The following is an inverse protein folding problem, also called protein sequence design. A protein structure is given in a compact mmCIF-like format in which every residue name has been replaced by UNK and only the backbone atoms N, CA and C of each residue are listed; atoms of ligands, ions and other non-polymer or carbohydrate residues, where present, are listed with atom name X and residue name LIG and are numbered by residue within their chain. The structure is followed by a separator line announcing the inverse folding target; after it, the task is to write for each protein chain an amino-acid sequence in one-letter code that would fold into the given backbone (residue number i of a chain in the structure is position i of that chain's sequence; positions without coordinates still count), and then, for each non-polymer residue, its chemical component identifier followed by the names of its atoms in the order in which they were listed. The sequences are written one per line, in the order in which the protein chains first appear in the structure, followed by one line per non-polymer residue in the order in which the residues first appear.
data_IF_983288341862
#
_entry.id   IF_983288341862
#
_cell.length_a   1.000
_cell.length_b   1.000
_cell.length_c   1.000
_cell.angle_alpha   90.00
_cell.angle_beta   90.00
_cell.angle_gamma   90.00
#
_symmetry.space_group_name_H-M   'P 1'
#
loop_
_entity.id
_entity.type
_entity.pdbx_description
1 polymer ?
#
# COMPACT_ATOMS: atom_id res chain seq x y z
N UNK A 1 -3.98 8.57 3.25
CA UNK A 1 -4.25 7.39 2.49
C UNK A 1 -4.40 7.39 1.25
N UNK A 2 -3.48 6.47 0.55
CA UNK A 2 -3.58 6.43 -0.88
C UNK A 2 -5.45 5.70 -1.49
N UNK A 3 -6.08 6.36 -2.41
CA UNK A 3 -7.34 6.41 -2.66
C UNK A 3 -7.42 4.51 -3.47
N UNK A 4 -5.87 4.37 -3.99
CA UNK A 4 -6.16 3.13 -5.05
C UNK A 4 -5.76 2.48 -3.78
N UNK A 5 -4.86 2.33 -3.18
CA UNK A 5 -4.72 1.67 -1.75
C UNK A 5 -5.98 0.79 -0.99
N UNK A 6 -6.83 1.98 -1.07
CA UNK A 6 -8.04 1.24 -0.03
C UNK A 6 -9.00 0.81 -0.85
N UNK A 7 -8.82 1.43 -2.48
CA UNK A 7 -9.58 0.57 -3.43
C UNK A 7 -9.06 -1.21 -3.61
N UNK A 8 -8.26 -1.48 -3.50
CA UNK A 8 -7.45 -2.66 -3.43
C UNK A 8 -7.70 -3.26 -1.95
N UNK A 9 -8.28 -2.62 -1.20
CA UNK A 9 -8.47 -3.19 0.42
C UNK A 9 -10.17 -3.67 -0.35
N UNK A 10 -10.97 -3.06 -0.33
CA UNK A 10 -11.95 -3.17 -0.55
C UNK A 10 -12.68 -4.24 -1.71
N UNK A 11 -11.90 -4.86 -2.40
CA UNK A 11 -11.86 -5.79 -3.73
C UNK A 11 -11.21 -6.66 -3.06
N UNK A 12 -10.24 -6.65 -2.17
CA UNK A 12 -9.82 -8.19 -1.68
C UNK A 12 -10.88 -8.73 -0.92
N UNK A 13 -11.84 -7.99 -0.47
CA UNK A 13 -12.76 -8.78 0.64
C UNK A 13 -13.87 -9.76 -0.63
N UNK A 14 -13.41 -9.77 -1.39
CA UNK A 14 -14.39 -10.76 -2.09
C UNK A 14 -14.16 -12.50 -1.85
N UNK A 15 -14.87 -13.21 -1.53
CA UNK A 15 -14.72 -14.50 -1.77
C UNK A 15 -14.16 -15.08 -2.52
N UNK A 16 -12.90 -14.97 -2.68
CA UNK A 16 -11.80 -15.88 -3.53
C UNK A 16 -10.92 -16.55 -2.83
N UNK A 17 -10.49 -17.89 -2.90
CA UNK A 17 -9.02 -18.37 -2.75
C UNK A 17 -7.86 -17.59 -2.57
N UNK A 18 -7.34 -17.04 -1.42
CA UNK A 18 -6.82 -15.87 -0.94
C UNK A 18 -4.93 -16.76 -0.69
N UNK A 19 -4.11 -16.16 -1.79
CA UNK A 19 -2.66 -16.62 -1.89
C UNK A 19 -1.54 -15.34 -1.96
N UNK A 20 -0.70 -15.79 -0.68
CA UNK A 20 0.20 -14.85 -0.18
C UNK A 20 0.88 -14.88 -0.98
N UNK A 21 1.73 -13.32 -1.66
CA UNK A 21 2.99 -12.96 -2.51
C UNK A 21 4.17 -13.71 -2.00
N UNK A 22 5.21 -14.12 -2.88
CA UNK A 22 6.38 -14.56 -2.13
C UNK A 22 7.36 -13.40 -1.72
N UNK A 23 8.03 -13.23 -1.18
CA UNK A 23 8.75 -12.38 -0.12
C UNK A 23 9.92 -11.24 -1.06
N UNK A 24 10.04 -12.42 -2.53
CA UNK A 24 11.12 -11.79 -3.55
C UNK A 24 10.36 -10.79 -4.76
N UNK A 25 9.13 -10.98 -5.04
CA UNK A 25 8.26 -10.71 -5.18
C UNK A 25 8.08 -8.96 -4.77
N UNK A 26 8.49 -8.63 -3.31
CA UNK A 26 8.54 -7.23 -2.76
C UNK A 26 9.54 -6.62 -3.16
N UNK A 27 10.67 -7.35 -3.54
CA UNK A 27 11.78 -6.36 -3.45
C UNK A 27 12.05 -6.07 -5.30
N UNK A 28 11.08 -6.51 -6.31
CA UNK A 28 10.89 -5.69 -7.04
C UNK A 28 10.72 -3.96 -7.43
N UNK A 29 9.68 -3.65 -6.21
CA UNK A 29 9.72 -2.14 -6.14
C UNK A 29 10.78 -1.22 -6.22
N UNK A 30 11.85 -2.15 -5.45
CA UNK A 30 13.39 -1.47 -4.97
C UNK A 30 13.67 -1.21 -6.39
N UNK A 31 14.00 -1.95 -7.44
CA UNK A 31 14.55 -2.43 -8.98
C UNK A 31 13.64 -0.83 -9.36
N UNK A 32 12.27 -1.22 -9.45
CA UNK A 32 11.38 -0.06 -10.26
C UNK A 32 11.88 1.57 -9.71
N UNK A 33 11.65 1.39 -8.15
CA UNK A 33 12.08 2.79 -7.90
C UNK A 33 13.59 3.23 -8.23
N UNK A 34 14.50 2.35 -8.26
CA UNK A 34 16.46 2.45 -8.84
C UNK A 34 16.10 3.26 -10.16
N UNK A 35 15.50 1.93 -11.09
CA UNK A 35 15.16 2.22 -12.29
C UNK A 35 14.22 3.21 -13.12
N UNK A 36 13.09 3.46 -12.45
CA UNK A 36 12.59 4.13 -13.39
C UNK A 36 12.05 5.44 -12.29
N UNK A 37 12.52 5.65 -11.38
CA UNK A 37 12.29 7.37 -10.91
C UNK A 37 13.84 7.82 -10.70
N UNK A 38 15.01 7.44 -10.36
CA UNK A 38 16.17 7.66 -10.11
C UNK A 38 16.43 7.60 -11.84
N UNK A 39 16.94 6.21 -11.98
CA UNK A 39 18.15 6.22 -13.53
C UNK A 39 17.70 6.77 -14.71
N UNK A 40 16.20 6.39 -15.06
CA UNK A 40 15.98 6.90 -16.41
C UNK A 40 15.40 8.79 -16.34
N UNK A 41 15.21 9.15 -14.88
CA UNK A 41 14.79 10.97 -15.28
C UNK A 41 16.55 11.79 -15.42
N UNK A 42 17.68 10.71 -14.90
CA UNK A 42 19.14 11.14 -15.08
C UNK A 42 19.77 10.75 -16.12
N UNK A 43 19.09 9.94 -17.18
CA UNK A 43 20.09 9.37 -18.40
C UNK A 43 19.32 9.83 -19.46
N UNK A 44 17.69 10.64 -19.54
CA UNK A 44 16.85 11.29 -20.30
C UNK A 44 16.27 12.73 -19.76
N UNK A 45 16.72 13.36 -19.79
CA UNK A 45 16.61 14.78 -19.47
C UNK A 45 16.33 15.33 -20.84
N UNK A 46 14.59 16.09 -20.27
CA UNK A 46 14.14 16.56 -21.32
C UNK A 46 14.43 18.26 -21.52
N UNK A 47 14.52 18.77 -22.44
CA UNK A 47 14.94 20.34 -22.75
C UNK A 47 14.67 21.41 -21.95
N UNK A 48 13.95 20.81 -21.01
CA UNK A 48 13.47 21.86 -19.66
C UNK A 48 14.15 21.32 -18.35
N UNK A 49 15.11 20.26 -18.22
CA UNK A 49 16.05 19.75 -17.13
C UNK A 49 15.04 19.34 -16.62
N UNK A 50 13.94 19.35 -16.20
CA UNK A 50 12.77 18.30 -15.84
C UNK A 50 13.08 16.90 -16.54
N UNK A 51 13.31 15.86 -15.99
CA UNK A 51 13.02 14.63 -16.44
C UNK A 51 11.73 14.05 -16.11
N UNK A 52 10.34 13.72 -16.87
CA UNK A 52 9.74 13.01 -16.69
C UNK A 52 8.89 11.99 -16.21
N UNK A 53 8.32 11.83 -15.31
CA UNK A 53 7.76 10.39 -14.56
C UNK A 53 6.96 9.22 -15.08
N UNK A 54 8.61 8.89 -15.46
CA UNK A 54 8.37 6.88 -16.45
C UNK A 54 7.25 5.85 -15.94
N UNK A 55 7.83 6.27 -14.54
CA UNK A 55 6.37 5.49 -14.15
C UNK A 55 4.97 5.74 -14.23
N UNK A 56 4.78 7.05 -14.16
CA UNK A 56 3.32 7.46 -14.07
C UNK A 56 2.79 6.84 -15.65
N UNK A 57 3.76 7.42 -16.56
CA UNK A 57 3.77 7.09 -17.50
C UNK A 57 3.57 5.50 -18.32
N UNK A 58 3.96 4.95 -17.63
CA UNK A 58 4.11 3.54 -18.13
C UNK A 58 3.53 2.40 -17.12
N UNK A 59 3.33 2.55 -16.03
CA UNK A 59 3.50 1.43 -15.49
C UNK A 59 1.97 1.74 -14.07
N UNK A 60 2.03 2.63 -14.27
CA UNK A 60 0.95 3.55 -12.75
C UNK A 60 -0.59 2.92 -13.74
N UNK A 61 -1.11 1.96 -12.56
CA UNK A 61 -2.79 1.31 -12.89
C UNK A 61 -3.40 2.60 -11.96
N UNK A 62 -2.87 2.77 -10.83
CA UNK A 62 -4.03 4.21 -10.27
C UNK A 62 -4.52 5.44 -11.24
N UNK A 63 -2.54 6.10 -12.05
CA UNK A 63 -3.41 6.76 -12.94
C UNK A 63 -4.46 6.65 -14.03
N UNK A 64 -4.28 5.51 -14.64
CA UNK A 64 -4.94 4.71 -15.11
C UNK A 64 -6.77 4.85 -15.14
N UNK A 65 -6.79 4.34 -14.20
CA UNK A 65 -8.26 4.28 -13.22
C UNK A 65 -8.62 5.47 -13.14
N UNK A 66 -7.84 6.38 -12.26
CA UNK A 66 -8.66 7.54 -12.01
C UNK A 66 -8.50 8.88 -13.04
N UNK A 67 -7.74 8.90 -13.71
CA UNK A 67 -6.98 10.17 -14.68
C UNK A 67 -7.60 9.44 -15.83
N UNK A 68 -7.21 8.24 -16.59
CA UNK A 68 -7.20 7.69 -17.67
C UNK A 68 -9.30 7.45 -17.93
N UNK A 69 -9.54 6.58 -17.39
CA UNK A 69 -10.78 6.26 -17.22
C UNK A 69 -12.05 7.74 -16.95
N UNK A 70 -11.30 8.58 -16.05
CA UNK A 70 -12.33 9.69 -15.98
C UNK A 70 -12.79 10.58 -17.66
N UNK A 71 -11.10 10.54 -18.17
CA UNK A 71 -11.20 11.83 -19.20
C UNK A 71 -11.16 10.82 -20.50
N UNK A 72 -11.24 9.47 -20.52
CA UNK A 72 -12.10 8.71 -21.60
C UNK A 72 -13.20 8.71 -21.16
N UNK A 73 -13.88 8.81 -20.57
CA UNK A 73 -15.56 8.75 -20.37
C UNK A 73 -15.67 10.57 -20.91
N UNK A 74 -15.65 11.61 -20.22
CA UNK A 74 -15.80 12.67 -20.27
C UNK A 74 -15.27 13.22 -22.16
N UNK A 75 -14.55 12.56 -22.76
CA UNK A 75 -13.80 12.68 -23.89
C UNK A 75 -14.47 11.73 -24.61
N UNK A 76 -15.35 11.84 -25.27
CA UNK A 76 -15.55 10.68 -26.64
C UNK A 76 -14.35 11.06 -27.76
N UNK A 77 -14.27 11.97 -28.19
CA UNK A 77 -12.86 12.29 -29.25
C UNK A 77 -11.36 11.99 -28.73
N UNK A 78 -10.82 11.50 -28.00
CA UNK A 78 -9.50 11.18 -27.63
C UNK A 78 -9.60 9.81 -27.88
N UNK A 79 -10.72 8.89 -27.90
CA UNK A 79 -10.64 7.50 -28.32
C UNK A 79 -10.11 7.00 -29.23
N UNK A 80 -10.02 8.35 -30.35
CA UNK A 80 -9.40 7.61 -31.67
C UNK A 80 -8.58 8.08 -31.70
N UNK A 81 -7.62 8.75 -30.63
CA UNK A 81 -5.83 8.65 -30.76
C UNK A 81 -4.96 8.07 -29.46
N UNK A 82 -6.34 7.29 -28.59
CA UNK A 82 -5.73 6.25 -28.13
C UNK A 82 -4.92 4.60 -28.24
N UNK A 83 -3.89 5.64 -28.32
CA UNK A 83 -2.67 4.50 -29.42
C UNK A 83 -2.20 3.52 -28.57
N UNK A 84 -1.42 2.74 -28.64
CA UNK A 84 -0.63 1.33 -28.25
C UNK A 84 -0.45 1.07 -26.64
N UNK A 85 0.06 3.06 -26.28
CA UNK A 85 0.29 3.18 -25.01
C UNK A 85 -0.76 3.29 -24.19
N UNK A 86 -2.14 3.28 -24.26
CA UNK A 86 -3.41 3.50 -23.50
C UNK A 86 -3.75 1.83 -23.45
N UNK A 87 -3.69 1.28 -24.73
CA UNK A 87 -4.11 -0.47 -24.38
C UNK A 87 -3.28 -1.16 -23.81
N UNK A 88 -1.51 -0.79 -23.45
CA UNK A 88 -0.66 -1.05 -22.57
C UNK A 88 -0.90 -0.81 -21.04
N UNK A 89 -1.70 0.10 -20.78
CA UNK A 89 -1.46 0.54 -19.53
C UNK A 89 -2.93 0.34 -19.18
N UNK A 90 -3.74 -0.21 -19.93
CA UNK A 90 -5.42 -0.83 -19.66
C UNK A 90 -4.71 -2.69 -19.44
N UNK A 91 -4.26 -2.51 -20.10
CA UNK A 91 -3.99 -4.37 -19.93
C UNK A 91 -3.46 -4.32 -18.91
N UNK A 92 -2.01 -3.44 -17.97
CA UNK A 92 -1.41 -4.04 -16.64
C UNK A 92 -2.76 -3.57 -15.55
N UNK A 93 -3.58 -2.76 -15.90
CA UNK A 93 -5.04 -2.17 -15.08
C UNK A 93 -5.30 -3.68 -14.62
N UNK A 94 -5.76 -3.91 -15.71
CA UNK A 94 -7.06 -5.46 -15.86
C UNK A 94 -5.95 -6.25 -14.96
N UNK A 95 -4.86 -6.77 -15.87
CA UNK A 95 -3.97 -7.50 -15.22
C UNK A 95 -3.35 -7.19 -13.48
N UNK A 96 -3.69 -6.14 -13.06
CA UNK A 96 -3.31 -6.01 -11.24
C UNK A 96 -4.52 -6.16 -10.66
N UNK A 97 -5.72 -5.59 -11.35
CA UNK A 97 -7.32 -5.70 -10.94
C UNK A 97 -7.46 -7.20 -10.51
N UNK A 98 -7.53 -8.29 -11.58
CA UNK A 98 -7.52 -9.61 -11.70
C UNK A 98 -6.64 -9.88 -10.49
N UNK A 99 -5.24 -9.83 -10.00
CA UNK A 99 -4.39 -10.17 -9.31
C UNK A 99 -4.68 -9.93 -7.75
N UNK A 100 -5.33 -8.85 -7.82
CA UNK A 100 -5.45 -7.97 -6.15
C UNK A 100 -7.08 -8.41 -5.74
N UNK A 101 -7.26 -9.48 -6.34
CA UNK A 101 -8.79 -10.62 -6.03
C UNK A 101 -8.15 -11.62 -5.29
N UNK A 102 -7.01 -12.00 -5.58
CA UNK A 102 -6.01 -12.62 -5.29
C UNK A 102 -5.46 -12.79 -3.81
N UNK A 103 -4.82 -11.49 -3.81
CA UNK A 103 -3.16 -11.09 -2.91
C UNK A 103 -4.02 -9.67 -2.82
N UNK A 104 -3.51 -9.34 -1.37
CA UNK A 104 -3.79 -8.23 -0.69
C UNK A 104 -3.12 -7.48 -1.09
N UNK A 105 -3.18 -6.02 -1.79
CA UNK A 105 -2.18 -4.90 -2.27
C UNK A 105 -1.15 -5.28 -2.89
N UNK A 106 -1.29 -6.17 -4.56
CA UNK A 106 -0.39 -6.45 -5.28
C UNK A 106 0.63 -5.30 -5.65
N UNK A 107 -0.28 -4.07 -6.14
CA UNK A 107 0.96 -3.21 -7.01
C UNK A 107 1.83 -2.68 -5.96
N UNK A 108 0.61 -2.19 -4.58
CA UNK A 108 1.47 -1.23 -3.53
C UNK A 108 2.61 -1.93 -2.59
N UNK A 109 2.57 -3.35 -3.03
CA UNK A 109 3.54 -4.09 -2.92
C UNK A 109 4.96 -4.48 -3.47
N UNK A 110 4.82 -4.42 -4.69
CA UNK A 110 5.56 -5.02 -5.99
C UNK A 110 6.19 -3.85 -6.57
N UNK A 111 5.59 -3.11 -7.13
CA UNK A 111 5.87 -1.86 -7.91
C UNK A 111 5.47 -0.63 -7.63
N UNK A 112 4.78 -0.45 -6.95
CA UNK A 112 4.15 1.21 -6.44
C UNK A 112 5.83 1.91 -5.41
N UNK A 113 6.71 2.77 -6.20
CA UNK A 113 7.97 3.26 -5.95
C UNK A 113 7.12 4.50 -4.70
N UNK A 114 5.76 4.95 -4.77
CA UNK A 114 5.46 5.41 -3.36
C UNK A 114 5.01 4.68 -2.00
N UNK A 115 4.99 3.50 -2.49
CA UNK A 115 5.13 2.30 -1.08
C UNK A 115 6.40 2.36 -0.69
N UNK A 116 7.66 2.31 -1.73
CA UNK A 116 9.12 1.87 -0.95
C UNK A 116 9.13 3.45 -0.46
N UNK A 117 9.02 4.83 -0.75
CA UNK A 117 9.30 6.00 -0.36
C UNK A 117 8.13 6.03 1.53
N UNK A 118 7.22 5.80 1.31
CA UNK A 118 6.01 5.46 2.54
C UNK A 118 7.03 4.48 3.68
N UNK A 119 7.43 3.72 3.01
CA UNK A 119 7.89 2.53 3.62
C UNK A 119 9.32 2.90 4.78
N UNK A 120 10.31 3.83 3.98
CA UNK A 120 11.62 4.70 4.62
C UNK A 120 11.15 5.18 5.37
N UNK A 121 9.83 6.54 5.19
CA UNK A 121 9.62 7.23 6.32
C UNK A 121 8.74 6.90 7.55
N UNK A 122 8.33 5.48 7.36
CA UNK A 122 8.03 4.79 8.67
C UNK A 122 8.87 5.30 9.90
N UNK A 123 10.32 4.99 9.63
CA UNK A 123 10.87 5.23 10.76
C UNK A 123 11.62 6.39 11.82
N UNK A 124 10.55 7.71 10.45
CA UNK A 124 10.55 8.90 10.69
C UNK A 124 9.53 9.49 11.13
N UNK A 125 8.05 8.73 10.65
CA UNK A 125 7.06 9.09 10.81
C UNK A 125 6.57 9.26 12.18
N UNK A 126 5.50 10.66 12.62
CA UNK A 126 4.88 10.69 13.82
C UNK A 126 4.22 9.54 14.50
N UNK A 127 3.69 8.70 13.47
CA UNK A 127 3.09 7.22 13.81
C UNK A 127 4.09 6.21 14.08
N UNK A 128 4.62 5.57 15.15
CA UNK A 128 4.56 4.53 15.67
C UNK A 128 4.13 3.57 16.10
N UNK A 129 4.56 2.29 15.43
CA UNK A 129 4.13 1.00 16.11
C UNK A 129 4.97 0.37 17.54
N UNK A 130 4.06 0.35 18.69
CA UNK A 130 4.63 -0.05 19.88
C UNK A 130 4.24 -1.65 20.09
N UNK A 131 5.33 -3.01 20.34
CA UNK A 131 4.96 -4.12 21.19
C UNK A 131 5.34 -4.57 22.42
N UNK A 132 4.48 -4.70 23.18
CA UNK A 132 4.84 -4.74 24.32
C UNK A 132 5.04 -6.57 24.68
N UNK A 133 6.74 -6.59 24.36
CA UNK A 133 7.79 -7.49 24.24
C UNK A 133 7.00 -8.17 25.82
N UNK A 134 6.74 -8.02 26.27
CA UNK A 134 6.49 -8.92 28.03
C UNK A 134 5.18 -9.84 27.76
N UNK A 135 4.10 -9.00 27.35
CA UNK A 135 2.76 -9.44 26.62
C UNK A 135 2.36 -10.30 25.50
N UNK A 136 4.04 -10.27 24.69
CA UNK A 136 3.77 -10.81 23.27
C UNK A 136 3.92 -12.30 23.74
N UNK A 137 3.58 -13.33 23.43
CA UNK A 137 3.16 -14.82 23.16
C UNK A 137 4.11 -15.74 22.40
N UNK A 138 4.51 -14.70 21.66
CA UNK A 138 5.61 -14.59 20.19
C UNK A 138 4.50 -16.01 18.99
N UNK A 139 3.50 -15.75 18.84
CA UNK A 139 2.21 -16.93 18.62
C UNK A 139 2.11 -16.79 16.93
N UNK A 140 2.99 -16.16 16.05
CA UNK A 140 3.29 -15.87 14.69
C UNK A 140 2.01 -15.27 14.17
N UNK A 141 0.62 -14.76 15.01
CA UNK A 141 -0.88 -14.66 14.46
C UNK A 141 -0.64 -13.00 13.59
N UNK A 142 0.33 -12.09 13.87
CA UNK A 142 0.60 -10.91 13.47
C UNK A 142 1.12 -11.10 12.05
N UNK A 143 1.95 -11.91 11.92
CA UNK A 143 3.27 -12.27 10.24
C UNK A 143 1.61 -13.00 9.89
N UNK A 144 1.16 -14.17 10.38
CA UNK A 144 0.16 -15.02 9.21
C UNK A 144 -1.05 -13.59 8.30
N UNK A 145 -1.45 -12.84 8.84
CA UNK A 145 -2.21 -11.42 8.39
C UNK A 145 -1.91 -10.52 7.60
N UNK A 146 -0.43 -10.55 7.97
CA UNK A 146 0.78 -9.19 7.32
C UNK A 146 0.51 -9.53 6.36
N UNK A 147 0.20 -8.72 5.40
CA UNK A 147 0.60 -8.78 3.96
C UNK A 147 1.64 -8.72 3.14
N UNK A 148 3.25 -8.88 3.95
CA UNK A 148 4.18 -8.86 3.31
C UNK A 148 4.77 -9.40 4.28
N UNK A 149 4.51 -9.80 4.91
CA UNK A 149 4.58 -11.36 6.27
C UNK A 149 6.06 -10.77 6.55
N UNK A 150 5.84 -9.74 7.37
CA UNK A 150 7.00 -9.29 8.54
C UNK A 150 6.94 -9.65 10.08
N UNK A 151 7.81 -9.98 10.95
CA UNK A 151 7.27 -10.34 12.15
C UNK A 151 7.82 -8.36 12.94
N UNK A 152 6.56 -8.17 13.24
CA UNK A 152 5.93 -6.94 13.93
C UNK A 152 6.44 -6.44 15.18
N UNK A 153 6.52 -8.11 16.12
CA UNK A 153 7.62 -8.10 16.93
C UNK A 153 9.39 -8.10 17.09
N UNK A 154 10.07 -8.13 16.36
CA UNK A 154 11.41 -8.41 15.69
C UNK A 154 11.49 -6.94 15.49
N UNK A 155 10.69 -6.28 14.36
CA UNK A 155 11.20 -5.29 13.57
C UNK A 155 9.64 -4.14 13.63
N UNK A 156 8.93 -3.94 14.54
CA UNK A 156 8.00 -2.78 14.15
C UNK A 156 7.89 -1.33 13.30
N UNK A 157 9.49 -1.03 12.95
CA UNK A 157 9.80 -0.20 12.18
C UNK A 157 10.19 -0.31 10.73
N UNK A 158 10.02 -1.61 10.08
CA UNK A 158 10.62 -1.86 8.97
C UNK A 158 9.94 -1.35 7.66
N UNK A 159 10.70 -1.35 7.14
CA UNK A 159 10.57 0.24 6.23
C UNK A 159 9.83 -0.77 4.77
N UNK A 160 9.26 -2.21 5.10
CA UNK A 160 8.31 -2.83 3.93
C UNK A 160 6.98 -2.51 4.90
N UNK A 161 6.77 -2.57 6.21
CA UNK A 161 5.44 -2.12 6.73
C UNK A 161 5.01 -1.12 5.92
N UNK A 162 3.27 -1.60 5.33
CA UNK A 162 2.57 -0.71 4.74
C UNK A 162 1.71 -0.06 5.50
N UNK A 163 2.08 -0.62 7.14
CA UNK A 163 1.30 0.61 8.17
C UNK A 163 -0.14 0.55 8.39
N UNK A 164 -0.65 -1.01 7.91
CA UNK A 164 -2.06 -1.36 7.34
C UNK A 164 -3.08 -2.09 8.33
N UNK A 165 -2.63 -2.19 9.79
CA UNK A 165 -2.84 -2.21 11.67
C UNK A 165 -3.25 -3.73 11.66
N UNK A 166 -3.47 -4.13 10.53
CA UNK A 166 -4.46 -5.59 10.70
C UNK A 166 -3.64 -6.65 12.11
N UNK A 167 -2.57 -6.40 12.00
CA UNK A 167 -1.92 -6.96 13.36
C UNK A 167 -2.15 -6.57 14.28
N UNK A 168 -2.67 -5.44 14.91
CA UNK A 168 -3.53 -4.85 15.74
C UNK A 168 -4.68 -6.08 16.51
N UNK A 169 -5.49 -5.76 15.04
CA UNK A 169 -7.10 -6.52 15.23
C UNK A 169 -6.78 -8.01 15.30
N UNK A 170 -5.27 -8.60 14.84
CA UNK A 170 -5.04 -10.04 15.10
C UNK A 170 -4.43 -10.75 16.49
N UNK A 171 -3.84 -9.60 17.06
CA UNK A 171 -3.67 -9.74 18.41
C UNK A 171 -4.48 -10.68 18.94
N UNK A 172 -4.50 -11.73 19.88
CA UNK A 172 -4.90 -11.99 21.04
C UNK A 172 -5.23 -11.68 22.07
N UNK A 173 -3.93 -11.04 22.45
CA UNK A 173 -3.33 -10.37 23.65
C UNK A 173 -3.20 -8.67 23.62
N UNK A 174 -3.74 -8.53 22.31
CA UNK A 174 -3.69 -6.89 22.62
C UNK A 174 -2.48 -6.12 22.64
N UNK A 175 -1.35 -7.32 22.32
CA UNK A 175 0.22 -6.37 22.51
C UNK A 175 0.85 -5.46 21.59
N UNK A 176 -0.39 -5.25 20.93
CA UNK A 176 0.39 -4.29 19.69
C UNK A 176 -0.04 -2.96 20.10
N UNK A 177 0.08 -1.83 19.84
CA UNK A 177 -0.38 -0.51 19.89
C UNK A 177 0.50 0.60 19.04
N UNK A 178 -0.13 1.36 18.72
CA UNK A 178 0.33 2.48 17.76
C UNK A 178 0.13 3.97 18.72
N UNK A 179 0.92 4.75 18.39
CA UNK A 179 1.14 6.26 19.27
C UNK A 179 1.07 7.28 17.65
N UNK A 180 0.57 7.81 18.29
CA UNK A 180 0.62 9.57 17.28
C UNK A 180 1.53 10.57 17.75
N UNK A 181 2.39 11.17 17.86
CA UNK A 181 3.45 11.97 18.14
C UNK A 181 2.81 13.05 18.33
N UNK A 182 1.71 13.61 17.69
CA UNK A 182 1.04 15.09 17.41
C UNK A 182 -0.22 14.69 18.85
N UNK A 183 0.09 14.49 19.82
CA UNK A 183 -1.33 14.49 20.97
C UNK A 183 -0.35 13.97 22.53
N UNK A 184 0.23 15.12 22.52
CA UNK A 184 0.88 15.17 23.89
C UNK A 184 0.66 16.77 24.54
N UNK A 185 0.32 17.41 24.32
CA UNK A 185 -0.52 18.85 24.23
C UNK A 185 -1.70 19.47 24.82
N UNK A 186 -2.96 18.30 24.30
CA UNK A 186 -3.97 18.84 24.41
C UNK A 186 -5.20 17.74 24.83
N UNK A 187 -5.75 17.94 25.86
CA UNK A 187 -6.97 16.51 26.43
C UNK A 187 -6.76 15.59 27.24
N UNK A 188 -6.20 15.48 28.45
CA UNK A 188 -7.33 14.90 29.01
C UNK A 188 -9.03 14.91 28.46
N UNK A 189 -9.04 13.84 28.33
CA UNK A 189 -10.08 13.31 28.97
C UNK A 189 -11.00 12.03 27.86
N UNK A 190 -11.78 10.97 28.24
CA UNK A 190 -11.91 9.58 28.15
C UNK A 190 -13.50 9.30 27.22
N UNK A 191 -13.57 8.17 27.05
CA UNK A 191 -14.37 7.50 26.33
C UNK A 191 -13.60 6.51 25.30
N UNK A 192 -13.62 4.77 25.90
CA UNK A 192 -15.23 4.21 26.19
C UNK A 192 -16.21 4.11 25.28
N UNK A 193 -16.07 3.30 24.53
CA UNK A 193 -17.36 2.58 23.93
C UNK A 193 -17.13 1.23 24.39
N UNK A 194 -17.96 0.56 25.14
CA UNK A 194 -18.05 -1.11 25.66
C UNK A 194 -19.29 -1.80 25.14
N UNK A 195 -18.79 -2.66 24.53
CA UNK A 195 -20.30 -4.10 24.05
C UNK A 195 -21.16 -3.47 24.91
N UNK A 196 -22.35 -3.71 24.23
CA UNK A 196 -23.55 -3.94 24.87
C UNK A 196 -24.37 -3.50 23.65
N UNK A 197 -25.73 -4.35 23.14
CA UNK A 197 -26.75 -5.21 23.42
C UNK A 197 -27.48 -6.15 22.11
N UNK A 198 -27.89 -7.14 22.10
CA UNK A 198 -28.81 -7.51 22.84
C UNK A 198 -28.91 -9.16 22.99
N UNK A 199 -28.97 -10.43 23.81
CA UNK A 199 -29.66 -11.46 23.77
C UNK A 199 -31.29 -10.69 24.23
N UNK A 200 -32.10 -11.51 23.48
CA UNK A 200 -32.79 -12.06 23.88
C UNK A 200 -33.65 -13.34 22.68
#
# INVERSE_FOLDING_TARGET
LCPFGFFQELVYKLPTPKFQIPKFLTYFRYLVLLILVILLPILVIDSLGFGEPWFCKWLCPAGTLEAGVLLSLLNRGIRSQLGFLFAWKTGLLILFLLWMVFSERPFCRTTCPLGTIFGFFNRVSAFKMRVDHKACLLCDACQRVCPVNIKIYENPDSSQCLRCLKCEAACPVSCISHSFKLSEENNRQPQAEVKADRIA
#
